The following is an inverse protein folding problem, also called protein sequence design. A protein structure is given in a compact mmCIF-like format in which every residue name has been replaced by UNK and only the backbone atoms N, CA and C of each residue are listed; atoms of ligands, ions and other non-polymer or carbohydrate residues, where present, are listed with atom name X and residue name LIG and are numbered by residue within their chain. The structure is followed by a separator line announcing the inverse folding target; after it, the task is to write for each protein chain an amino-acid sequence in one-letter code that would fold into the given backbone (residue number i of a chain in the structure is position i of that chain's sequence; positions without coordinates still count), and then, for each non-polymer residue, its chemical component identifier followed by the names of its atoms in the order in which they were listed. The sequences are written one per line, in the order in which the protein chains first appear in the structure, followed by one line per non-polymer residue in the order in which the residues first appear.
data_IF_419817587824
#
_entry.id   IF_419817587824
#
_cell.length_a   1.000
_cell.length_b   1.000
_cell.length_c   1.000
_cell.angle_alpha   90.00
_cell.angle_beta   90.00
_cell.angle_gamma   90.00
#
_symmetry.space_group_name_H-M   'P 1'
#
loop_
_entity.id
_entity.type
_entity.pdbx_description
1 polymer ?
#
# COMPACT_ATOMS: atom_id res chain seq x y z
N UNK A 1 -20.93 -127.27 -1.45
CA UNK A 1 -19.25 -127.17 -1.46
C UNK A 1 -19.00 -126.07 -1.69
N UNK A 2 -18.10 -126.05 -0.66
CA UNK A 2 -17.08 -125.20 -0.50
C UNK A 2 -17.36 -123.41 -0.52
N UNK A 3 -17.72 -122.54 0.18
CA UNK A 3 -17.46 -121.01 -0.04
C UNK A 3 -15.97 -121.09 0.36
N UNK A 4 -15.09 -121.06 -0.71
CA UNK A 4 -13.69 -120.27 -0.87
C UNK A 4 -13.94 -118.80 -0.43
N UNK A 5 -13.87 -118.11 0.83
CA UNK A 5 -13.90 -117.12 1.09
C UNK A 5 -12.13 -116.91 1.17
N UNK A 6 -11.55 -116.22 0.15
CA UNK A 6 -10.28 -116.74 0.19
C UNK A 6 -9.77 -114.90 0.59
N UNK A 7 -9.27 -115.01 1.92
CA UNK A 7 -8.67 -113.99 2.64
C UNK A 7 -7.80 -113.27 2.18
N UNK A 8 -7.82 -112.09 1.71
CA UNK A 8 -7.01 -111.10 1.44
C UNK A 8 -6.05 -111.53 2.16
N UNK A 9 -4.37 -111.38 2.00
CA UNK A 9 -3.51 -110.97 2.60
C UNK A 9 -3.23 -109.81 3.36
N UNK A 10 -3.40 -109.85 5.17
CA UNK A 10 -3.43 -108.50 5.79
C UNK A 10 -2.43 -107.27 5.18
N UNK A 11 -1.56 -107.90 4.88
CA UNK A 11 -0.41 -107.12 4.07
C UNK A 11 -0.94 -106.44 2.91
N UNK A 12 -1.65 -107.05 2.07
CA UNK A 12 -1.96 -106.52 1.24
C UNK A 12 -3.21 -105.05 1.17
N UNK A 13 -3.87 -105.74 2.22
CA UNK A 13 -4.73 -104.72 2.45
C UNK A 13 -3.87 -102.98 3.08
N UNK A 14 -3.23 -103.49 3.96
CA UNK A 14 -2.29 -102.05 4.78
C UNK A 14 -1.24 -101.69 3.29
N UNK A 15 -0.72 -102.04 2.20
CA UNK A 15 -0.20 -101.75 1.01
C UNK A 15 -1.44 -101.38 0.40
N UNK A 16 -2.16 -101.30 0.11
CA UNK A 16 -3.61 -99.98 -0.71
C UNK A 16 -3.95 -99.23 0.13
N UNK A 17 -4.23 -99.43 1.48
CA UNK A 17 -4.52 -98.56 2.56
C UNK A 17 -3.48 -97.13 2.46
N UNK A 18 -2.07 -97.40 2.33
CA UNK A 18 -1.00 -96.66 2.19
C UNK A 18 -0.45 -95.83 0.97
N UNK A 19 -1.08 -96.62 -0.27
CA UNK A 19 -1.70 -96.06 -1.40
C UNK A 19 -2.47 -94.88 -1.50
N UNK A 20 -3.77 -95.09 -0.74
CA UNK A 20 -4.77 -94.29 -0.86
C UNK A 20 -4.24 -93.14 -0.31
N UNK A 21 -3.69 -93.32 1.19
CA UNK A 21 -3.43 -92.15 1.87
C UNK A 21 -2.53 -91.48 1.35
N UNK A 22 -1.36 -92.11 0.49
CA UNK A 22 -0.19 -90.55 -0.26
C UNK A 22 -1.33 -90.24 -1.68
N UNK A 23 -2.21 -90.86 -2.38
CA UNK A 23 -3.39 -90.51 -2.98
C UNK A 23 -3.92 -89.27 -2.72
N UNK A 24 -4.27 -89.33 -1.20
CA UNK A 24 -5.34 -88.36 -0.80
C UNK A 24 -4.45 -87.19 0.09
N UNK A 25 -3.22 -87.55 0.36
CA UNK A 25 -2.20 -87.13 1.00
C UNK A 25 -1.83 -85.73 -0.51
N UNK A 26 -1.57 -86.62 -1.17
CA UNK A 26 -1.28 -85.34 -2.61
C UNK A 26 -2.56 -84.69 -3.33
N UNK A 27 -3.66 -85.09 -3.37
CA UNK A 27 -4.39 -84.78 -4.16
C UNK A 27 -4.69 -83.11 -2.89
N UNK A 28 -4.57 -83.29 -1.39
CA UNK A 28 -4.78 -82.07 -0.48
C UNK A 28 -3.57 -80.96 -0.93
N UNK A 29 -2.09 -81.51 -0.86
CA UNK A 29 -1.31 -80.90 -1.39
C UNK A 29 -1.37 -79.76 -2.82
N UNK A 30 -1.75 -80.59 -3.75
CA UNK A 30 -2.27 -79.83 -5.20
C UNK A 30 -3.44 -78.99 -4.67
N UNK A 31 -4.54 -79.33 -3.58
CA UNK A 31 -5.34 -78.17 -3.37
C UNK A 31 -4.98 -77.06 -2.71
N UNK A 32 -3.92 -77.32 -1.89
CA UNK A 32 -3.62 -76.32 -1.27
C UNK A 32 -2.24 -75.43 -2.13
N UNK A 33 -1.71 -75.73 -3.03
CA UNK A 33 -0.62 -75.16 -3.58
C UNK A 33 -1.61 -73.71 -4.60
N UNK A 34 -3.08 -74.74 -5.09
CA UNK A 34 -3.54 -73.88 -5.86
C UNK A 34 -4.29 -72.60 -5.15
N UNK A 35 -4.66 -72.92 -3.51
CA UNK A 35 -4.98 -72.03 -2.87
C UNK A 35 -4.02 -70.84 -2.73
N UNK A 36 -2.86 -71.07 -2.26
CA UNK A 36 -1.83 -70.58 -1.58
C UNK A 36 -1.28 -69.36 -3.22
N UNK A 37 -1.45 -70.36 -4.51
CA UNK A 37 -1.13 -69.46 -5.71
C UNK A 37 -1.99 -68.16 -5.93
N UNK A 38 -3.32 -68.70 -5.59
CA UNK A 38 -4.21 -67.05 -6.18
C UNK A 38 -4.25 -66.36 -4.46
N UNK A 39 -3.97 -66.94 -3.82
CA UNK A 39 -3.39 -65.71 -2.43
C UNK A 39 -3.03 -64.89 -2.78
N UNK A 40 -1.27 -65.42 -3.16
CA UNK A 40 -0.23 -64.86 -3.57
C UNK A 40 -0.55 -63.40 -4.94
N UNK A 41 -1.69 -63.97 -6.13
CA UNK A 41 -2.05 -63.22 -7.12
C UNK A 41 -2.84 -62.48 -6.46
N UNK A 42 -3.67 -62.38 -5.66
CA UNK A 42 -4.65 -61.51 -5.00
C UNK A 42 -3.70 -60.39 -4.07
N UNK A 43 -2.55 -61.06 -3.49
CA UNK A 43 -2.03 -59.65 -2.38
C UNK A 43 -1.09 -59.37 -3.84
N UNK A 44 -0.25 -59.31 -4.36
CA UNK A 44 -0.08 -58.66 -5.58
C UNK A 44 -0.82 -57.86 -6.00
N UNK A 45 -2.19 -58.13 -6.60
CA UNK A 45 -3.54 -56.81 -6.76
C UNK A 45 -3.17 -56.43 -6.17
N UNK A 46 -3.66 -56.69 -4.52
CA UNK A 46 -3.66 -55.95 -3.63
C UNK A 46 -2.89 -54.87 -3.46
N UNK A 47 -1.45 -55.38 -3.53
CA UNK A 47 -0.14 -54.32 -3.35
C UNK A 47 -0.16 -53.39 -4.58
N UNK A 48 -0.59 -53.56 -5.55
CA UNK A 48 0.13 -52.80 -6.76
C UNK A 48 -1.18 -51.75 -6.83
N UNK A 49 -2.46 -51.73 -6.89
CA UNK A 49 -3.49 -50.80 -6.05
C UNK A 49 -2.86 -49.96 -5.06
N UNK A 50 -2.31 -50.45 -3.71
CA UNK A 50 -2.26 -49.44 -2.83
C UNK A 50 -0.73 -48.48 -3.53
N UNK A 51 0.09 -49.05 -4.09
CA UNK A 51 0.95 -48.38 -4.76
C UNK A 51 0.91 -47.33 -5.90
N UNK A 52 -0.52 -47.42 -6.27
CA UNK A 52 -1.06 -46.66 -7.07
C UNK A 52 -1.82 -45.49 -6.28
N UNK A 53 -2.30 -45.82 -5.34
CA UNK A 53 -2.80 -45.26 -4.28
C UNK A 53 -2.01 -44.20 -3.47
N UNK A 54 -0.73 -44.85 -3.26
CA UNK A 54 0.64 -43.85 -2.72
C UNK A 54 0.79 -42.66 -3.31
N UNK A 55 1.21 -43.31 -4.40
CA UNK A 55 1.55 -42.09 -5.51
C UNK A 55 0.62 -41.16 -6.22
N UNK A 56 -0.34 -41.69 -6.52
CA UNK A 56 -1.83 -40.49 -6.35
C UNK A 56 -1.66 -39.58 -4.79
N UNK A 57 -1.68 -39.94 -3.81
CA UNK A 57 -1.10 -38.84 -2.37
C UNK A 57 -0.39 -38.38 -2.80
N UNK A 58 1.06 -39.20 -2.78
CA UNK A 58 2.31 -37.86 -2.96
C UNK A 58 1.91 -37.16 -3.92
N UNK A 59 1.39 -37.23 -4.93
CA UNK A 59 0.98 -35.99 -6.56
C UNK A 59 0.22 -35.01 -5.76
N UNK A 60 -0.66 -35.18 -5.23
CA UNK A 60 -1.72 -34.71 -4.44
C UNK A 60 -1.10 -33.57 -3.29
N UNK A 61 -0.60 -34.48 -2.88
CA UNK A 61 0.49 -33.83 -1.75
C UNK A 61 1.07 -32.45 -2.05
N UNK A 62 2.21 -32.48 -3.03
CA UNK A 62 3.01 -32.27 -3.62
C UNK A 62 2.34 -30.47 -4.05
N UNK A 63 1.29 -30.99 -4.93
CA UNK A 63 0.31 -29.63 -5.24
C UNK A 63 -0.33 -29.09 -4.15
N UNK A 64 -0.78 -29.54 -3.12
CA UNK A 64 -1.04 -28.32 -2.24
C UNK A 64 0.18 -27.90 -1.19
N UNK A 65 1.56 -28.82 -1.52
CA UNK A 65 2.60 -27.80 -0.57
C UNK A 65 3.10 -27.06 -1.87
N UNK A 66 2.77 -26.76 -2.78
CA UNK A 66 2.89 -25.60 -4.20
C UNK A 66 1.65 -24.62 -3.78
N UNK A 67 0.65 -25.28 -4.07
CA UNK A 67 -0.40 -24.09 -3.24
C UNK A 67 -0.11 -23.03 -2.04
N UNK A 68 0.26 -24.17 -1.13
CA UNK A 68 0.29 -23.26 0.10
C UNK A 68 1.90 -22.33 0.35
N UNK A 69 2.69 -22.77 -0.77
CA UNK A 69 3.98 -21.63 -0.84
C UNK A 69 3.54 -20.47 -1.50
N UNK A 70 2.89 -20.76 -2.37
CA UNK A 70 2.08 -19.63 -3.27
C UNK A 70 1.67 -18.57 -2.90
N UNK A 71 0.44 -19.29 -2.02
CA UNK A 71 -0.32 -18.08 -0.54
C UNK A 71 0.77 -17.61 0.52
N UNK A 72 1.31 -17.91 0.69
CA UNK A 72 2.25 -17.49 1.94
C UNK A 72 3.13 -16.77 1.17
N UNK A 73 3.74 -16.74 -0.41
CA UNK A 73 4.50 -15.39 -1.08
C UNK A 73 3.08 -14.27 -1.16
N UNK A 74 1.80 -14.67 -1.77
CA UNK A 74 1.18 -13.64 -1.88
C UNK A 74 0.45 -12.69 -0.32
N UNK A 75 0.78 -13.73 1.00
CA UNK A 75 0.67 -13.05 1.95
C UNK A 75 1.62 -11.94 2.48
N UNK A 76 3.22 -12.52 2.59
CA UNK A 76 3.84 -11.12 2.27
C UNK A 76 4.12 -10.76 1.40
N UNK A 77 3.81 -10.05 0.56
CA UNK A 77 3.29 -9.33 -0.49
C UNK A 77 2.31 -8.39 0.11
N UNK A 78 1.07 -8.62 0.03
CA UNK A 78 -0.08 -8.08 1.06
C UNK A 78 0.21 -7.63 2.56
N UNK A 79 1.42 -8.27 3.28
CA UNK A 79 1.80 -7.50 4.25
C UNK A 79 2.26 -6.13 3.78
N UNK A 80 3.32 -6.51 3.58
CA UNK A 80 4.60 -5.36 3.09
C UNK A 80 3.50 -4.39 2.12
N UNK A 81 2.48 -4.27 1.45
CA UNK A 81 1.45 -3.42 0.65
C UNK A 81 0.89 -2.71 1.93
N UNK A 82 0.22 -3.47 2.82
CA UNK A 82 -0.44 -2.89 3.82
C UNK A 82 0.43 -1.71 4.48
N UNK A 83 1.52 -2.34 4.75
CA UNK A 83 2.80 -1.67 5.86
C UNK A 83 3.16 -0.27 4.72
N UNK A 84 3.37 -0.19 3.41
CA UNK A 84 3.68 0.83 2.92
C UNK A 84 2.47 1.88 2.46
N UNK A 85 1.45 1.22 2.45
CA UNK A 85 0.11 2.15 2.49
C UNK A 85 0.36 2.98 3.97
N UNK A 86 0.06 2.37 5.43
CA UNK A 86 0.20 2.72 6.51
C UNK A 86 0.98 3.87 6.61
N UNK A 87 2.39 3.94 6.41
CA UNK A 87 3.45 4.87 5.95
C UNK A 87 3.14 6.10 5.42
N UNK A 88 1.98 5.90 4.17
CA UNK A 88 1.60 7.01 3.18
C UNK A 88 0.89 7.75 3.81
N UNK A 89 -0.20 6.92 4.71
CA UNK A 89 -1.44 7.49 5.75
C UNK A 89 -0.59 8.13 6.82
N UNK A 90 0.35 7.93 7.18
CA UNK A 90 1.15 8.50 8.35
C UNK A 90 1.68 10.02 7.60
N UNK A 91 1.86 10.08 6.03
CA UNK A 91 2.81 11.20 6.05
C UNK A 91 1.61 12.12 5.30
N UNK A 92 0.45 11.74 4.76
CA UNK A 92 -0.50 12.83 4.50
C UNK A 92 -0.81 13.12 5.30
N UNK A 93 -1.34 12.95 6.60
CA UNK A 93 -1.53 13.42 8.32
C UNK A 93 -0.83 14.21 8.39
N UNK A 94 0.38 13.83 8.64
CA UNK A 94 1.40 14.90 8.93
C UNK A 94 1.82 16.37 7.98
N UNK A 95 1.12 16.18 6.27
CA UNK A 95 0.91 16.98 5.44
C UNK A 95 -0.16 18.01 5.78
N UNK A 96 -1.59 17.10 5.71
CA UNK A 96 -2.61 18.03 6.34
C UNK A 96 -2.31 18.76 7.27
N UNK A 97 -1.51 18.37 8.72
CA UNK A 97 -1.90 18.94 9.89
C UNK A 97 -0.90 20.50 9.76
N UNK A 98 0.47 20.20 8.98
CA UNK A 98 1.53 21.08 8.42
C UNK A 98 0.24 22.48 7.67
N UNK A 99 -0.19 22.12 6.57
CA UNK A 99 -0.72 22.75 5.63
C UNK A 99 -2.09 23.42 6.54
N UNK A 100 -2.51 22.85 7.41
CA UNK A 100 -3.79 23.08 8.17
C UNK A 100 -3.11 24.19 9.26
N UNK A 101 -2.00 24.10 9.96
CA UNK A 101 -1.29 25.32 10.68
C UNK A 101 -0.99 26.48 9.79
N UNK A 102 -0.78 26.53 8.46
CA UNK A 102 -0.27 27.45 7.95
C UNK A 102 -1.39 28.16 7.58
N UNK A 103 -2.22 27.80 7.02
CA UNK A 103 -3.81 28.27 6.47
C UNK A 103 -4.55 29.33 8.30
N UNK A 104 -4.16 28.25 8.74
CA UNK A 104 -4.48 29.49 10.14
C UNK A 104 -3.92 30.64 10.39
N UNK A 105 -2.34 30.60 9.94
CA UNK A 105 -1.36 31.22 10.67
C UNK A 105 -1.96 32.53 9.22
N UNK A 106 -2.54 32.21 8.10
CA UNK A 106 -2.27 33.03 7.07
C UNK A 106 -3.93 33.81 7.17
N UNK A 107 -5.02 33.17 7.98
CA UNK A 107 -5.92 33.65 8.44
C UNK A 107 -5.65 34.85 9.29
N UNK A 108 -4.58 34.66 10.52
CA UNK A 108 -4.38 35.36 10.82
C UNK A 108 -3.79 36.98 10.19
N UNK A 109 -3.09 36.61 9.72
CA UNK A 109 -2.45 37.61 8.80
C UNK A 109 -3.84 38.60 8.09
N UNK A 110 -4.58 37.92 7.26
CA UNK A 110 -5.37 38.93 6.88
C UNK A 110 -6.43 39.07 7.76
N UNK A 111 -6.47 38.95 9.26
CA UNK A 111 -7.77 39.58 10.35
C UNK A 111 -6.45 41.04 10.85
N UNK A 112 -5.19 40.92 10.49
CA UNK A 112 -4.49 41.82 10.66
C UNK A 112 -4.24 43.08 9.99
N UNK A 113 -4.43 42.65 8.44
CA UNK A 113 -4.58 43.37 7.43
C UNK A 113 -5.64 44.31 7.21
N UNK A 114 -6.79 43.74 7.66
CA UNK A 114 -7.85 44.14 7.68
C UNK A 114 -7.84 44.77 8.67
N UNK A 115 -7.87 44.83 9.77
CA UNK A 115 -7.54 45.89 11.28
C UNK A 115 -6.64 46.69 10.98
N UNK A 116 -5.69 47.30 9.92
CA UNK A 116 -4.41 47.94 9.92
C UNK A 116 -5.27 48.68 8.75
N UNK A 117 -6.07 48.34 7.83
CA UNK A 117 -6.97 49.32 6.72
C UNK A 117 -7.93 49.99 7.41
N UNK A 118 -8.40 49.49 8.60
CA UNK A 118 -9.84 50.44 9.12
C UNK A 118 -8.82 51.33 10.36
N UNK A 119 -7.59 50.67 10.84
CA UNK A 119 -6.44 52.22 11.37
C UNK A 119 -6.63 53.17 10.56
N UNK A 120 -5.86 52.67 9.34
CA UNK A 120 -5.49 53.80 7.78
C UNK A 120 -6.75 54.68 8.08
N UNK A 121 -7.66 54.36 7.63
CA UNK A 121 -9.16 55.07 7.75
C UNK A 121 -9.51 56.06 8.54
N UNK A 122 -9.11 54.94 9.73
CA UNK A 122 -9.44 55.91 10.99
C UNK A 122 -9.01 57.38 10.97
N UNK A 123 -7.47 57.61 10.90
CA UNK A 123 -6.62 58.49 10.91
C UNK A 123 -6.77 59.20 10.03
N UNK A 124 -7.13 58.64 8.92
CA UNK A 124 -7.43 59.68 7.38
C UNK A 124 -8.69 60.52 8.38
N UNK A 125 -9.99 60.11 7.99
CA UNK A 125 -10.75 60.39 9.01
C UNK A 125 -10.49 61.80 10.54
N UNK A 126 -9.35 61.63 11.26
CA UNK A 126 -9.13 62.23 12.18
C UNK A 126 -8.15 63.48 11.72
N UNK A 127 -7.42 63.34 10.73
CA UNK A 127 -6.49 64.05 10.25
C UNK A 127 -7.45 65.38 9.16
N UNK A 128 -8.58 64.94 8.68
CA UNK A 128 -9.36 65.61 7.94
C UNK A 128 -10.59 66.65 9.07
N UNK A 129 -11.37 65.93 9.94
CA UNK A 129 -11.58 66.33 11.28
C UNK A 129 -10.65 67.90 12.02
N UNK A 130 -9.43 67.61 11.73
CA UNK A 130 -8.68 68.62 12.38
C UNK A 130 -8.30 69.54 11.23
N UNK A 131 -8.20 69.59 10.16
CA UNK A 131 -7.89 70.04 8.98
C UNK A 131 -9.13 71.36 9.53
N UNK A 132 -10.43 70.95 8.94
CA UNK A 132 -11.57 71.33 9.11
C UNK A 132 -11.81 72.11 10.59
N UNK A 133 -11.46 71.87 11.52
CA UNK A 133 -11.25 72.11 13.01
C UNK A 133 -10.11 73.99 12.90
N UNK A 134 -8.95 73.51 12.19
CA UNK A 134 -7.92 74.34 12.18
C UNK A 134 -8.25 75.63 10.86
N UNK A 135 -9.16 74.95 10.00
CA UNK A 135 -9.64 76.04 8.65
C UNK A 135 -10.84 76.93 9.36
N UNK A 136 -11.29 76.59 10.89
CA UNK A 136 -12.37 77.06 11.41
C UNK A 136 -11.94 77.77 12.43
N UNK A 137 -10.67 78.05 12.49
CA UNK A 137 -10.04 79.05 13.56
C UNK A 137 -9.31 79.75 13.29
N UNK A 138 -8.99 79.73 11.99
CA UNK A 138 -8.17 80.92 11.00
C UNK A 138 -9.03 82.21 10.47
N UNK A 139 -10.50 82.45 10.74
CA UNK A 139 -11.20 83.94 10.89
C UNK A 139 -11.34 84.95 12.11
N UNK A 140 -9.75 85.27 12.40
CA UNK A 140 -9.28 86.38 12.46
C UNK A 140 -8.33 86.37 12.35
N UNK A 141 -7.85 88.16 11.40
CA UNK A 141 -6.65 88.62 11.04
C UNK A 141 -6.36 88.85 12.24
N UNK A 142 -4.95 88.69 12.45
CA UNK A 142 -3.65 89.33 13.48
C UNK A 142 -2.42 89.12 13.21
N UNK A 143 -2.01 90.47 12.56
CA UNK A 143 -0.59 91.08 12.23
C UNK A 143 0.46 90.23 12.51
N UNK A 144 1.87 90.45 11.96
CA UNK A 144 2.92 89.42 12.18
C UNK A 144 3.62 89.97 13.48
N UNK A 145 3.67 89.03 14.67
CA UNK A 145 4.92 89.07 15.08
C UNK A 145 5.91 87.84 15.22
N UNK A 146 6.72 88.01 14.74
CA UNK A 146 8.41 87.38 14.92
C UNK A 146 8.43 86.78 16.13
N UNK A 147 7.82 84.89 15.98
CA UNK A 147 8.55 84.63 17.37
C UNK A 147 9.06 82.94 16.94
N UNK A 148 10.60 82.40 17.57
CA UNK A 148 10.56 81.85 17.14
C UNK A 148 10.20 80.39 18.01
N UNK A 149 9.62 79.37 17.08
CA UNK A 149 10.02 77.76 17.68
C UNK A 149 9.99 77.15 16.52
N UNK A 150 10.86 76.25 17.31
CA UNK A 150 11.92 75.03 16.15
C UNK A 150 10.92 73.53 15.90
N UNK A 151 10.06 73.82 14.94
CA UNK A 151 9.57 72.42 14.79
C UNK A 151 10.00 72.30 13.54
N UNK A 152 10.70 71.13 13.40
CA UNK A 152 11.70 70.17 11.98
C UNK A 152 11.02 70.35 10.73
N UNK A 153 11.22 71.39 9.94
CA UNK A 153 11.28 70.81 8.62
C UNK A 153 12.18 69.90 8.27
N UNK A 154 11.88 68.95 7.86
CA UNK A 154 12.53 68.05 7.64
C UNK A 154 13.14 68.59 5.96
N UNK A 155 14.00 68.79 6.18
CA UNK A 155 14.77 68.69 4.18
C UNK A 155 13.84 68.05 3.18
N UNK A 156 14.21 68.97 2.14
CA UNK A 156 13.22 68.36 0.94
C UNK A 156 13.96 67.03 0.70
N UNK A 157 15.06 66.50 0.68
CA UNK A 157 16.78 65.73 0.60
C UNK A 157 16.11 64.79 1.55
N UNK A 158 15.80 64.80 3.22
CA UNK A 158 15.16 63.93 4.18
C UNK A 158 14.03 63.43 3.58
N UNK A 159 13.38 63.83 2.61
CA UNK A 159 12.01 63.20 2.56
C UNK A 159 12.12 62.51 1.20
N UNK A 160 13.04 63.11 -0.03
CA UNK A 160 13.36 62.09 -1.13
C UNK A 160 14.22 60.97 -0.45
N UNK A 161 15.01 61.07 0.46
CA UNK A 161 16.21 59.95 0.74
C UNK A 161 14.76 58.63 1.12
N UNK A 162 13.72 59.28 2.00
CA UNK A 162 12.74 58.29 2.66
C UNK A 162 12.03 57.42 1.34
N UNK A 163 11.50 58.56 0.37
CA UNK A 163 10.50 57.89 -0.49
C UNK A 163 11.72 56.74 -1.48
N UNK A 164 13.01 57.23 -1.87
CA UNK A 164 13.94 56.24 -2.72
C UNK A 164 14.06 54.83 -1.84
N UNK A 165 14.50 54.67 -0.31
CA UNK A 165 14.50 54.05 0.65
C UNK A 165 13.10 52.91 0.52
N UNK A 166 11.70 53.50 0.51
CA UNK A 166 10.46 52.63 0.72
C UNK A 166 10.41 52.00 -0.94
N UNK A 167 10.79 52.62 -1.54
CA UNK A 167 10.69 52.12 -2.92
C UNK A 167 11.45 51.58 -3.17
N UNK A 168 12.82 51.73 -3.01
CA UNK A 168 14.01 50.04 -3.33
C UNK A 168 13.21 48.64 -2.00
N UNK A 169 12.68 49.02 -1.14
CA UNK A 169 12.55 48.15 0.09
C UNK A 169 11.20 47.34 -0.42
N UNK A 170 10.43 47.98 -1.07
CA UNK A 170 8.71 47.72 -2.18
C UNK A 170 9.44 46.50 -3.35
N UNK A 171 10.45 47.31 -4.09
CA UNK A 171 10.76 46.47 -5.45
C UNK A 171 11.91 45.23 -4.65
N UNK A 172 12.53 45.19 -3.70
CA UNK A 172 12.90 43.84 -3.26
C UNK A 172 11.73 43.13 -2.54
N UNK A 173 11.36 43.23 -2.26
CA UNK A 173 9.63 42.63 -1.39
C UNK A 173 9.13 41.87 -2.89
N UNK A 174 9.13 43.05 -3.79
CA UNK A 174 8.08 42.38 -5.07
C UNK A 174 9.27 41.06 -5.90
N UNK A 175 10.28 41.67 -6.04
CA UNK A 175 11.55 40.43 -6.73
C UNK A 175 11.74 39.26 -6.30
N UNK A 176 11.65 39.14 -5.01
CA UNK A 176 11.26 37.93 -3.97
C UNK A 176 9.91 37.16 -3.94
N UNK A 177 8.93 37.86 -4.47
CA UNK A 177 7.87 36.99 -4.48
C UNK A 177 7.99 36.61 -6.08
N UNK A 178 8.10 37.53 -7.16
CA UNK A 178 8.08 36.91 -8.20
C UNK A 178 9.60 35.99 -8.69
N UNK A 179 9.87 35.30 -7.77
CA UNK A 179 10.75 34.73 -7.95
C UNK A 179 10.28 33.31 -7.21
N UNK A 180 9.46 33.53 -5.92
CA UNK A 180 8.93 32.18 -5.67
C UNK A 180 7.77 31.89 -6.59
N UNK A 181 7.20 32.59 -6.82
CA UNK A 181 6.19 32.02 -7.90
C UNK A 181 6.56 31.52 -9.21
N UNK A 182 7.67 31.96 -9.78
CA UNK A 182 8.62 31.56 -10.79
C UNK A 182 8.86 29.70 -10.37
N UNK A 183 9.79 29.88 -9.59
CA UNK A 183 9.91 28.33 -9.10
C UNK A 183 8.76 27.59 -8.71
N UNK A 184 7.46 28.00 -7.98
CA UNK A 184 6.55 27.27 -7.89
C UNK A 184 5.52 26.80 -9.70
N UNK A 185 5.71 27.83 -10.01
CA UNK A 185 5.32 27.25 -11.68
C UNK A 185 6.22 26.31 -12.41
N UNK A 186 7.32 26.11 -11.94
CA UNK A 186 8.36 25.09 -12.51
C UNK A 186 8.07 24.16 -11.81
N UNK A 187 8.32 24.36 -10.51
CA UNK A 187 7.67 22.61 -9.68
C UNK A 187 6.76 22.12 -10.37
N UNK A 188 5.06 23.00 -10.27
CA UNK A 188 4.06 22.10 -10.63
C UNK A 188 4.05 21.93 -12.15
N UNK A 189 4.76 22.02 -13.34
CA UNK A 189 4.86 21.48 -14.08
C UNK A 189 5.69 20.57 -14.31
N UNK A 190 6.68 19.96 -13.12
CA UNK A 190 7.86 18.59 -12.94
C UNK A 190 6.75 18.02 -12.54
N UNK A 191 5.83 18.10 -11.72
CA UNK A 191 4.72 17.26 -10.91
C UNK A 191 4.17 16.65 -11.59
N UNK A 192 3.31 17.41 -12.46
CA UNK A 192 2.28 17.12 -13.78
C UNK A 192 2.95 16.08 -14.98
N UNK A 193 4.14 16.17 -15.02
CA UNK A 193 4.80 15.93 -16.23
C UNK A 193 5.23 13.84 -15.34
N UNK A 194 5.53 14.43 -14.33
CA UNK A 194 5.52 12.64 -13.34
C UNK A 194 4.07 11.99 -12.73
N UNK A 195 3.53 12.95 -12.47
CA UNK A 195 1.94 12.15 -12.66
C UNK A 195 1.49 11.67 -13.82
N UNK A 196 1.57 12.08 -15.08
CA UNK A 196 1.35 11.62 -16.00
C UNK A 196 1.91 10.41 -16.17
N UNK A 197 3.09 10.29 -16.45
CA UNK A 197 4.25 8.97 -16.26
C UNK A 197 4.14 8.16 -15.27
N UNK A 198 3.36 8.59 -14.37
CA UNK A 198 2.95 7.78 -13.41
C UNK A 198 1.56 7.00 -13.61
N UNK A 199 0.69 7.73 -14.05
CA UNK A 199 -0.48 7.08 -14.72
C UNK A 199 -0.33 6.33 -16.08
N UNK A 200 0.67 6.08 -16.57
CA UNK A 200 0.93 5.72 -17.83
C UNK A 200 1.76 4.30 -17.32
N UNK A 201 2.76 3.99 -16.59
CA UNK A 201 2.95 2.95 -15.75
C UNK A 201 1.88 2.45 -14.94
N UNK A 202 0.99 2.70 -14.48
CA UNK A 202 0.02 1.91 -13.87
C UNK A 202 -1.25 1.43 -15.13
N UNK A 203 -1.41 1.96 -15.95
CA UNK A 203 -2.19 1.29 -16.55
C UNK A 203 -1.30 0.33 -17.33
N UNK A 204 0.02 0.63 -17.93
CA UNK A 204 0.63 -0.52 -18.56
C UNK A 204 1.11 -1.58 -17.67
N UNK A 205 0.57 -1.51 -15.91
CA UNK A 205 0.87 -2.77 -15.29
C UNK A 205 -0.78 -3.22 -15.15
N UNK A 206 -2.02 -2.58 -15.49
CA UNK A 206 -3.01 -2.82 -15.33
C UNK A 206 -3.33 -3.73 -16.75
N UNK A 207 -3.06 -3.27 -17.90
CA UNK A 207 -3.18 -4.13 -19.06
C UNK A 207 -2.45 -5.33 -19.24
N UNK A 208 -0.98 -5.19 -18.47
CA UNK A 208 -0.23 -6.60 -18.20
C UNK A 208 -0.73 -7.44 -17.63
N UNK A 209 -1.73 -7.27 -16.19
CA UNK A 209 -2.28 -7.82 -15.33
C UNK A 209 -3.54 -8.97 -16.11
N UNK A 210 -4.54 -7.06 -16.73
CA UNK A 210 -5.47 -8.44 -17.56
C UNK A 210 -4.71 -9.19 -19.23
N UNK A 211 -3.81 -8.95 -19.31
CA UNK A 211 -3.49 -9.67 -20.96
C UNK A 211 -2.93 -11.27 -19.41
N UNK A 212 -2.54 -11.24 -18.43
CA UNK A 212 -1.80 -12.51 -17.92
C UNK A 212 -3.29 -13.17 -17.39
N UNK A 213 -4.25 -12.44 -17.18
CA UNK A 213 -6.15 -13.22 -16.51
C UNK A 213 -6.35 -14.06 -17.12
N UNK A 214 -6.71 -13.09 -18.44
CA UNK A 214 -7.02 -14.04 -19.78
C UNK A 214 -6.30 -14.45 -20.98
N UNK A 215 -5.70 -15.74 -20.92
CA UNK A 215 -4.71 -15.73 -22.32
C UNK A 215 -5.36 -16.17 -23.28
#
# INVERSE_FOLDING_TARGET
MNDNSLSVPESYNQFISLINEYVAEKMRDEQRIVILTRRIEDLRSQLEATNVEIENAKRARETAEQELKGSEVELSLNKTSVQTLEIRISVLQSEIATTGSELESLKIINHLFALNKKIRKFQEELYMKNVEFLKNATEKPHEPEEDNNKISSQSVEERLIRVITQITYGEDDCMTEEQILRENRETKIYLEQRRAAMLMMVKGQTDLEAAVRYP
#
